data_IF_765479910407
#
_entry.id   IF_765479910407
#
_cell.length_a   1.000
_cell.length_b   1.000
_cell.length_c   1.000
_cell.angle_alpha   90.00
_cell.angle_beta   90.00
_cell.angle_gamma   90.00
#
_symmetry.space_group_name_H-M   'P 1'
#
loop_
_entity.id
_entity.type
_entity.pdbx_description
1 polymer ?
#
# COMPACT_ATOMS: atom_id res chain seq x y z
N UNK A 1 63.63 -18.72 43.56
CA UNK A 1 63.16 -20.22 43.50
C UNK A 1 61.57 -20.18 43.22
N UNK A 2 60.79 -19.32 43.70
CA UNK A 2 59.37 -18.91 43.56
C UNK A 2 58.63 -18.20 41.82
N UNK A 3 59.68 -17.28 42.13
CA UNK A 3 58.96 -16.14 40.57
C UNK A 3 59.32 -16.42 39.26
N UNK A 4 59.63 -18.32 39.23
CA UNK A 4 59.21 -18.34 37.93
C UNK A 4 58.20 -19.39 37.72
N UNK A 5 57.24 -19.83 38.78
CA UNK A 5 56.15 -20.40 38.31
C UNK A 5 54.62 -18.98 38.60
N UNK A 6 54.89 -17.79 39.12
CA UNK A 6 54.22 -16.60 38.60
C UNK A 6 54.20 -16.04 37.31
N UNK A 7 55.19 -16.62 36.27
CA UNK A 7 55.09 -16.54 34.88
C UNK A 7 54.67 -17.13 33.69
N UNK A 8 54.07 -18.41 34.47
CA UNK A 8 54.10 -19.50 33.69
C UNK A 8 51.89 -19.83 33.43
N UNK A 9 51.83 -18.58 34.53
CA UNK A 9 49.94 -18.41 34.00
C UNK A 9 49.74 -17.64 32.98
N UNK A 10 50.11 -17.22 32.19
CA UNK A 10 49.82 -16.83 31.14
C UNK A 10 48.42 -17.06 30.50
N UNK A 11 47.34 -16.30 31.15
CA UNK A 11 45.51 -16.54 30.59
C UNK A 11 45.86 -16.88 29.42
N UNK A 12 45.58 -18.40 29.05
CA UNK A 12 45.11 -18.16 27.66
C UNK A 12 43.67 -17.54 27.38
N UNK A 13 43.78 -17.03 26.06
CA UNK A 13 43.14 -16.09 25.98
C UNK A 13 41.90 -17.14 25.26
N UNK A 14 40.44 -17.63 25.58
CA UNK A 14 39.67 -18.21 25.22
C UNK A 14 39.72 -17.78 23.56
N UNK A 15 39.91 -18.33 22.65
CA UNK A 15 40.16 -18.22 21.21
C UNK A 15 39.10 -18.87 20.85
N UNK A 16 38.03 -18.20 20.94
CA UNK A 16 36.39 -18.49 20.20
C UNK A 16 36.55 -18.10 18.63
N UNK A 17 36.33 -19.33 18.34
CA UNK A 17 36.54 -20.28 17.17
C UNK A 17 35.65 -18.36 16.20
N UNK A 18 36.45 -18.25 15.01
CA UNK A 18 35.65 -17.46 14.05
C UNK A 18 34.50 -17.43 13.42
N UNK A 19 33.99 -18.74 13.27
CA UNK A 19 32.42 -19.51 12.99
C UNK A 19 31.58 -18.83 13.79
N UNK A 20 31.91 -19.24 15.24
CA UNK A 20 30.92 -18.61 16.26
C UNK A 20 30.86 -17.20 16.27
N UNK A 21 31.71 -16.21 15.86
CA UNK A 21 31.47 -15.00 16.04
C UNK A 21 30.61 -14.50 14.78
N UNK A 22 30.91 -15.08 13.48
CA UNK A 22 30.17 -14.73 12.23
C UNK A 22 28.27 -15.23 12.50
N UNK A 23 28.25 -16.52 13.04
CA UNK A 23 27.32 -17.21 13.43
C UNK A 23 26.35 -16.19 14.44
N UNK A 24 27.23 -15.48 15.46
CA UNK A 24 26.26 -14.67 16.04
C UNK A 24 25.92 -13.65 15.53
N UNK A 25 27.02 -12.67 14.75
CA UNK A 25 26.38 -11.57 13.35
C UNK A 25 25.09 -12.17 12.88
N UNK A 26 25.46 -13.29 12.07
CA UNK A 26 24.07 -13.27 10.96
C UNK A 26 23.24 -13.47 11.83
N UNK A 27 23.50 -14.10 12.90
CA UNK A 27 21.68 -14.25 13.78
C UNK A 27 21.06 -13.18 14.27
N UNK A 28 22.08 -12.13 14.98
CA UNK A 28 21.61 -11.00 14.97
C UNK A 28 20.95 -10.03 14.04
N UNK A 29 21.46 -10.53 12.81
CA UNK A 29 20.77 -9.69 11.75
C UNK A 29 19.90 -10.16 11.02
N UNK A 30 19.72 -11.35 11.02
CA UNK A 30 18.73 -12.41 10.98
C UNK A 30 17.12 -11.97 11.88
N UNK A 31 17.78 -12.03 13.10
CA UNK A 31 16.44 -11.05 14.05
C UNK A 31 16.19 -9.80 14.34
N UNK A 32 17.35 -8.80 13.61
CA UNK A 32 16.49 -7.96 13.41
C UNK A 32 15.70 -7.60 11.52
N UNK A 33 16.38 -8.85 10.68
CA UNK A 33 15.81 -8.62 9.28
C UNK A 33 14.04 -9.18 10.14
N UNK A 34 13.89 -10.32 10.62
CA UNK A 34 12.59 -11.13 11.42
C UNK A 34 11.92 -9.69 11.68
N UNK A 35 12.57 -8.87 12.58
CA UNK A 35 11.61 -7.56 13.50
C UNK A 35 10.88 -7.00 12.44
N UNK A 36 12.24 -6.43 11.73
CA UNK A 36 11.94 -5.52 10.69
C UNK A 36 10.24 -5.97 9.15
N UNK A 37 10.14 -7.26 9.33
CA UNK A 37 10.07 -8.20 8.40
C UNK A 37 8.50 -8.98 9.29
N UNK A 38 8.33 -9.13 10.68
CA UNK A 38 7.23 -9.01 11.42
C UNK A 38 7.06 -7.41 11.81
N UNK A 39 6.57 -6.36 10.23
CA UNK A 39 5.89 -5.40 10.94
C UNK A 39 4.62 -5.87 12.10
N UNK A 40 4.88 -5.92 12.97
CA UNK A 40 3.70 -5.97 14.21
C UNK A 40 2.68 -4.44 13.85
N UNK A 41 1.99 -4.26 13.50
CA UNK A 41 0.95 -3.59 13.03
C UNK A 41 0.70 -2.48 13.90
N UNK A 42 1.82 -1.86 14.56
CA UNK A 42 1.23 -1.14 15.39
C UNK A 42 1.78 0.20 14.74
N UNK A 43 0.12 0.57 14.80
CA UNK A 43 0.17 1.85 14.65
C UNK A 43 -0.08 2.61 15.55
N UNK A 44 -1.01 2.17 17.05
CA UNK A 44 -0.18 2.84 17.85
C UNK A 44 0.98 3.48 18.23
N UNK A 45 2.06 3.02 17.81
CA UNK A 45 3.32 2.96 18.48
C UNK A 45 4.16 3.62 17.26
N UNK A 46 3.87 4.43 16.62
CA UNK A 46 4.96 5.01 15.29
C UNK A 46 6.16 5.69 16.15
N UNK A 47 5.36 6.67 16.86
CA UNK A 47 6.52 7.69 17.60
C UNK A 47 7.90 6.46 18.66
N UNK A 48 7.19 5.14 18.95
CA UNK A 48 8.21 4.32 19.46
C UNK A 48 8.97 3.23 18.53
N UNK A 49 8.27 2.98 17.48
CA UNK A 49 8.49 2.37 16.37
C UNK A 49 9.93 2.71 16.32
N UNK A 50 10.09 4.13 15.49
CA UNK A 50 11.51 4.47 14.98
C UNK A 50 12.28 4.63 15.97
N UNK A 51 12.31 4.74 17.06
CA UNK A 51 13.13 4.47 17.99
C UNK A 51 13.91 3.23 18.28
N UNK A 52 12.79 2.08 18.38
CA UNK A 52 13.34 1.09 18.51
C UNK A 52 13.81 0.29 17.43
N UNK A 53 13.36 0.48 16.37
CA UNK A 53 14.30 0.55 15.23
C UNK A 53 15.55 0.62 15.03
N UNK A 54 15.93 2.09 15.42
CA UNK A 54 17.23 2.73 15.44
C UNK A 54 18.37 1.93 16.53
N UNK A 55 17.50 2.37 17.76
CA UNK A 55 17.88 0.85 18.92
C UNK A 55 18.69 -0.56 18.25
N UNK A 56 17.45 -1.00 17.21
CA UNK A 56 18.24 -2.11 16.45
C UNK A 56 18.82 -2.81 15.80
N UNK A 57 19.05 -1.14 14.70
CA UNK A 57 20.09 -0.90 14.37
C UNK A 57 21.39 -0.56 14.38
N UNK A 58 21.30 0.14 15.86
CA UNK A 58 22.62 0.91 16.38
C UNK A 58 22.95 -0.60 17.06
N UNK A 59 22.68 -1.09 17.82
CA UNK A 59 22.84 -2.48 18.41
C UNK A 59 23.81 -3.57 17.67
N UNK A 60 23.25 -3.52 16.54
CA UNK A 60 23.30 -4.36 15.20
C UNK A 60 24.70 -4.01 14.54
N UNK A 61 24.84 -3.01 14.19
CA UNK A 61 25.46 -2.18 14.10
C UNK A 61 26.93 -2.62 14.75
N UNK A 62 27.02 -1.73 15.71
CA UNK A 62 27.68 -2.13 16.81
C UNK A 62 28.06 -3.39 17.17
N UNK A 63 27.38 -4.24 17.44
CA UNK A 63 27.53 -5.30 17.55
C UNK A 63 28.59 -6.13 16.33
N UNK A 64 28.74 -6.00 15.27
CA UNK A 64 29.15 -6.12 13.97
C UNK A 64 30.92 -5.32 13.93
N UNK A 65 30.72 -3.92 14.57
CA UNK A 65 31.74 -3.04 14.48
C UNK A 65 32.97 -3.72 15.32
N UNK A 66 32.18 -4.30 16.68
CA UNK A 66 32.86 -4.88 18.11
C UNK A 66 33.59 -6.05 17.47
N UNK A 67 32.49 -7.39 16.83
CA UNK A 67 33.07 -8.38 16.44
C UNK A 67 34.29 -8.29 15.51
N UNK A 68 34.16 -7.17 14.19
CA UNK A 68 35.18 -7.75 13.69
C UNK A 68 36.59 -6.48 13.83
N UNK A 69 36.19 -5.78 14.98
CA UNK A 69 37.63 -4.99 15.37
C UNK A 69 38.70 -6.27 16.25
N UNK A 70 37.40 -7.49 16.61
CA UNK A 70 38.54 -8.61 17.51
C UNK A 70 39.26 -9.43 15.65
N UNK A 71 39.05 -9.44 14.72
CA UNK A 71 39.53 -9.86 13.64
C UNK A 71 40.86 -9.05 13.23
N UNK A 72 41.46 -8.49 13.90
CA UNK A 72 42.89 -8.29 13.16
C UNK A 72 43.69 -8.75 11.90
N UNK A 73 43.79 -7.58 11.02
CA UNK A 73 44.50 -7.74 9.95
C UNK A 73 43.32 -8.25 8.17
N UNK A 74 41.81 -7.79 8.63
CA UNK A 74 41.48 -7.90 7.35
C UNK A 74 41.16 -6.60 6.65
N UNK A 75 41.93 -6.30 5.41
CA UNK A 75 41.48 -4.99 4.32
C UNK A 75 39.77 -5.20 4.31
N UNK A 76 39.61 -6.33 4.24
CA UNK A 76 38.42 -6.66 3.31
C UNK A 76 37.07 -6.18 4.56
N UNK A 77 37.39 -6.34 6.04
CA UNK A 77 36.15 -6.08 7.34
C UNK A 77 35.34 -4.46 6.71
N UNK A 78 36.12 -3.38 6.65
CA UNK A 78 35.40 -2.14 6.09
C UNK A 78 34.16 -2.23 4.69
N UNK A 79 34.55 -2.54 3.78
CA UNK A 79 33.98 -2.51 2.61
C UNK A 79 32.61 -3.44 2.67
N UNK A 80 32.82 -4.59 3.43
CA UNK A 80 31.74 -5.80 3.90
C UNK A 80 30.89 -5.08 4.41
N UNK A 81 31.10 -4.39 5.88
CA UNK A 81 30.24 -3.55 6.77
C UNK A 81 29.80 -2.67 6.08
N UNK A 82 30.07 -2.00 5.20
CA UNK A 82 29.40 -0.53 4.10
C UNK A 82 28.43 -1.21 3.26
N UNK A 83 29.07 -2.38 2.45
CA UNK A 83 27.96 -3.09 1.73
C UNK A 83 26.65 -3.59 2.71
N UNK A 84 26.95 -4.41 3.55
CA UNK A 84 25.66 -4.51 4.06
C UNK A 84 24.64 -3.41 5.05
N UNK A 85 25.19 -2.58 5.76
CA UNK A 85 24.61 -1.17 6.22
C UNK A 85 23.92 -0.37 4.54
N UNK A 86 24.47 -0.67 3.73
CA UNK A 86 24.09 0.12 2.26
C UNK A 86 22.75 -0.91 2.22
N UNK A 87 22.72 -2.35 1.56
CA UNK A 87 21.85 -2.79 1.45
C UNK A 87 20.84 -2.96 2.24
N UNK A 88 21.07 -3.23 3.84
CA UNK A 88 20.34 -2.73 4.70
C UNK A 88 19.60 -1.51 4.87
N UNK A 89 19.79 -0.44 4.67
CA UNK A 89 19.56 0.82 4.07
C UNK A 89 18.21 1.18 3.24
N UNK A 90 18.79 0.38 1.93
CA UNK A 90 18.27 0.22 0.91
C UNK A 90 16.83 -0.52 0.70
N UNK A 91 17.34 -1.49 1.48
CA UNK A 91 15.84 -2.86 1.94
C UNK A 91 14.66 -1.92 2.54
N UNK A 92 15.19 -1.15 3.82
CA UNK A 92 14.63 -0.33 4.98
C UNK A 92 13.39 0.96 3.64
N UNK A 93 13.84 0.69 2.98
CA UNK A 93 13.03 2.19 2.02
C UNK A 93 11.58 1.60 1.83
N UNK A 94 11.04 2.41 2.01
CA UNK A 94 9.40 2.23 1.23
C UNK A 94 9.50 2.81 -0.32
N UNK A 95 9.93 1.52 -0.88
CA UNK A 95 10.28 2.06 -2.20
C UNK A 95 9.37 2.28 -2.93
N UNK A 96 7.59 1.85 -2.42
CA UNK A 96 6.12 1.96 -3.06
C UNK A 96 5.61 2.91 -2.92
N UNK A 97 6.12 3.95 -2.11
CA UNK A 97 6.12 5.38 -1.79
C UNK A 97 6.26 5.90 -2.28
N UNK A 98 7.75 6.20 -2.56
CA UNK A 98 8.89 7.21 -3.85
C UNK A 98 9.35 6.59 -4.68
N UNK A 99 8.90 5.35 -5.16
CA UNK A 99 8.92 5.24 -6.91
C UNK A 99 7.89 4.47 -6.72
N UNK A 100 6.52 4.93 -7.02
CA UNK A 100 5.32 3.74 -7.24
C UNK A 100 5.54 3.19 -8.78
N UNK A 101 6.15 3.83 -9.88
CA UNK A 101 6.25 3.41 -11.41
C UNK A 101 7.05 1.75 -10.71
N UNK A 102 8.05 2.21 -10.76
CA UNK A 102 8.98 1.10 -10.41
C UNK A 102 8.78 0.00 -9.60
N UNK A 103 8.06 0.32 -8.54
CA UNK A 103 7.80 -0.66 -7.41
C UNK A 103 6.25 -1.54 -8.43
N UNK A 104 5.83 -1.22 -9.23
CA UNK A 104 4.17 -1.55 -9.82
C UNK A 104 4.63 -1.85 -10.81
N UNK A 105 5.91 -1.74 -11.47
CA UNK A 105 6.81 -2.72 -12.80
C UNK A 105 6.95 -3.82 -12.16
N UNK A 106 7.54 -3.58 -11.09
CA UNK A 106 8.51 -5.09 -10.82
C UNK A 106 7.32 -5.69 -9.98
N UNK A 107 6.52 -5.27 -9.59
CA UNK A 107 5.28 -6.74 -8.69
C UNK A 107 4.07 -6.39 -9.68
N UNK A 108 4.37 -6.10 -11.11
CA UNK A 108 3.03 -5.93 -11.92
C UNK A 108 2.43 -7.69 -11.97
N UNK A 109 3.18 -9.18 -11.88
CA UNK A 109 2.17 -9.99 -11.53
C UNK A 109 1.10 -9.91 -10.86
N UNK A 110 1.90 -9.46 -9.47
CA UNK A 110 0.84 -9.63 -8.06
C UNK A 110 -0.58 -8.72 -8.01
N UNK A 111 0.24 -7.07 -8.29
CA UNK A 111 -1.01 -6.42 -8.78
C UNK A 111 -2.15 -6.97 -10.19
N UNK A 112 -1.68 -7.92 -10.81
CA UNK A 112 -2.62 -8.56 -11.96
C UNK A 112 -3.40 -9.87 -11.08
N UNK A 113 -2.63 -10.32 -10.39
CA UNK A 113 -3.40 -11.14 -9.33
C UNK A 113 -4.78 -10.81 -8.92
N UNK A 114 -4.65 -9.55 -7.74
CA UNK A 114 -5.44 -8.64 -7.31
C UNK A 114 -6.58 -7.90 -7.77
N UNK A 115 -6.14 -7.36 -9.03
CA UNK A 115 -6.98 -7.34 -10.16
C UNK A 115 -8.02 -8.15 -10.77
N UNK A 116 -7.48 -9.07 -10.85
CA UNK A 116 -8.15 -10.74 -10.94
C UNK A 116 -9.52 -11.35 -9.99
N UNK A 117 -8.28 -10.82 -8.85
CA UNK A 117 -9.38 -11.36 -7.66
C UNK A 117 -10.59 -10.46 -7.28
N UNK A 118 -10.22 -9.31 -7.81
CA UNK A 118 -11.88 -8.30 -7.55
C UNK A 118 -12.43 -8.65 -8.91
N UNK A 119 -12.21 -8.78 -10.02
CA UNK A 119 -13.03 -9.22 -10.99
C UNK A 119 -14.02 -10.38 -11.18
N UNK A 120 -13.86 -11.48 -10.54
CA UNK A 120 -14.05 -12.36 -10.17
C UNK A 120 -14.90 -12.40 -9.01
N UNK A 121 -14.47 -11.40 -8.03
CA UNK A 121 -15.19 -10.83 -6.73
C UNK A 121 -14.78 -11.05 -5.75
N UNK A 122 -14.03 -11.99 -5.65
CA UNK A 122 -12.90 -12.56 -3.92
C UNK A 122 -12.36 -11.31 -3.16
N UNK A 123 -12.25 -10.58 -4.16
CA UNK A 123 -11.90 -9.58 -3.39
C UNK A 123 -12.88 -8.36 -3.51
N UNK A 124 -12.79 -7.31 -2.71
CA UNK A 124 -14.03 -6.03 -2.64
C UNK A 124 -15.86 -6.10 -2.23
N UNK A 125 -15.96 -7.78 -1.93
CA UNK A 125 -17.25 -8.21 -1.31
C UNK A 125 -17.23 -7.39 0.18
N UNK A 126 -16.33 -7.49 0.92
CA UNK A 126 -16.46 -6.76 2.39
C UNK A 126 -16.60 -5.74 2.56
N UNK A 127 -17.43 -5.15 3.92
CA UNK A 127 -18.13 -3.99 4.18
C UNK A 127 -16.83 -4.04 5.06
N UNK A 128 -16.08 -4.35 5.22
CA UNK A 128 -15.14 -3.99 6.63
C UNK A 128 -14.16 -2.41 6.05
N UNK A 129 -14.17 -1.87 7.09
CA UNK A 129 -13.76 -0.26 6.85
C UNK A 129 -12.15 -0.36 6.31
N UNK A 130 -11.80 -1.31 6.73
CA UNK A 130 -10.34 -1.56 6.55
C UNK A 130 -9.74 -2.24 5.27
N UNK A 131 -11.01 -3.14 4.75
CA UNK A 131 -11.08 -4.10 3.61
C UNK A 131 -10.80 -5.11 4.27
N UNK A 132 -10.24 -6.22 3.15
CA UNK A 132 -10.45 -7.71 3.35
C UNK A 132 -9.12 -8.12 3.82
N UNK A 133 -8.57 -9.26 4.40
CA UNK A 133 -7.05 -9.96 4.20
C UNK A 133 -6.93 -10.47 2.63
N UNK A 134 -5.63 -9.63 2.19
CA UNK A 134 -5.19 -10.26 0.63
C UNK A 134 -4.67 -11.21 1.52
N UNK A 135 -4.51 -12.67 -0.01
CA UNK A 135 -3.70 -13.87 0.03
C UNK A 135 -2.23 -13.72 0.67
N UNK A 136 -1.58 -14.66 2.06
CA UNK A 136 -0.40 -14.26 2.84
C UNK A 136 0.45 -13.76 1.64
N UNK A 137 0.48 -14.22 0.17
CA UNK A 137 2.25 -13.80 -0.67
C UNK A 137 1.92 -13.11 -1.20
N UNK A 138 0.48 -12.11 -1.16
CA UNK A 138 0.10 -10.66 -1.70
C UNK A 138 -0.22 -9.82 -0.60
N UNK A 139 0.41 -10.40 0.62
CA UNK A 139 0.50 -9.47 1.81
C UNK A 139 1.10 -8.08 1.46
N UNK A 140 2.31 -7.93 0.90
CA UNK A 140 3.51 -6.96 0.96
C UNK A 140 3.03 -5.89 -0.10
N UNK A 141 1.70 -6.36 -0.71
CA UNK A 141 1.21 -4.78 -1.61
C UNK A 141 0.44 -4.55 -0.62
N UNK A 142 0.41 -4.11 0.37
CA UNK A 142 -0.06 -3.13 1.72
C UNK A 142 0.21 -3.05 2.34
N UNK A 143 0.32 -2.27 3.25
CA UNK A 143 1.57 -1.97 4.59
C UNK A 143 0.28 -2.63 5.83
N UNK A 144 -0.95 -3.05 5.68
CA UNK A 144 -2.09 -3.53 5.98
C UNK A 144 -2.50 -5.58 6.31
N UNK A 145 -1.67 -5.36 4.78
CA UNK A 145 -1.63 -6.77 4.40
C UNK A 145 -3.28 -6.82 3.57
N UNK A 146 -4.08 -5.88 3.52
CA UNK A 146 -5.27 -5.31 3.18
C UNK A 146 -5.49 -5.02 1.89
N UNK A 147 -7.00 -5.13 1.60
CA UNK A 147 -7.41 -4.71 0.23
C UNK A 147 -9.02 -3.84 0.92
N UNK A 148 -9.10 -2.07 0.82
CA UNK A 148 -10.00 -1.68 1.13
C UNK A 148 -11.26 -1.46 0.08
N UNK A 149 -12.42 -1.43 -0.10
CA UNK A 149 -13.22 -0.64 -1.26
C UNK A 149 -13.53 0.85 -0.61
N UNK A 150 -12.93 1.41 -1.67
CA UNK A 150 -12.86 2.78 -1.17
C UNK A 150 -13.98 3.65 -2.29
N UNK A 151 -14.76 3.03 -2.86
CA UNK A 151 -15.93 3.20 -3.64
C UNK A 151 -16.31 2.64 -4.86
N UNK A 152 -17.11 3.06 -5.95
CA UNK A 152 -17.63 2.21 -6.72
C UNK A 152 -17.76 2.96 -7.88
N UNK A 153 -17.42 2.49 -9.27
CA UNK A 153 -18.04 2.93 -10.57
C UNK A 153 -18.75 1.40 -11.34
N UNK A 154 -19.71 2.06 -11.84
CA UNK A 154 -20.41 1.35 -12.64
C UNK A 154 -20.77 -0.06 -12.14
N UNK A 155 -20.86 0.20 -10.59
CA UNK A 155 -21.71 -0.89 -9.90
C UNK A 155 -20.19 -2.02 -9.92
N UNK A 156 -18.93 -1.76 -10.05
CA UNK A 156 -17.69 -2.32 -10.05
C UNK A 156 -17.16 -1.75 -8.58
N UNK A 157 -16.88 -2.66 -7.66
CA UNK A 157 -15.61 -1.91 -6.71
C UNK A 157 -13.95 -1.54 -7.58
N UNK A 158 -14.38 0.12 -6.07
CA UNK A 158 -13.22 0.62 -6.70
C UNK A 158 -11.60 -0.21 -5.38
N UNK A 159 -10.68 -0.43 -4.99
CA UNK A 159 -9.67 -1.10 -4.59
C UNK A 159 -9.02 -0.66 -4.12
N UNK A 160 -8.66 0.05 -3.22
CA UNK A 160 -7.42 0.48 -2.40
C UNK A 160 -6.60 -0.51 -1.59
N UNK A 161 -5.00 -0.59 -1.81
CA UNK A 161 -4.16 -0.80 -1.45
C UNK A 161 -3.14 -0.01 -0.68
N UNK A 162 -3.21 0.32 0.61
CA UNK A 162 -2.81 1.04 1.69
C UNK A 162 -1.13 0.83 1.26
N UNK A 163 -0.44 1.88 1.20
CA UNK A 163 1.41 2.03 1.31
C UNK A 163 1.52 2.45 2.67
N UNK A 164 1.02 3.89 2.82
CA UNK A 164 0.95 4.03 4.16
C UNK A 164 -0.12 4.73 4.97
N UNK A 165 0.31 4.54 6.27
CA UNK A 165 -1.09 5.24 6.71
C UNK A 165 -0.59 6.27 7.80
N UNK A 166 -1.41 7.49 8.02
CA UNK A 166 -1.41 8.36 8.71
C UNK A 166 -2.35 8.13 9.71
N UNK A 167 -1.75 9.31 11.03
CA UNK A 167 -2.90 9.14 12.38
C UNK A 167 -3.36 10.99 12.20
N UNK A 168 -4.44 10.76 12.52
CA UNK A 168 -5.96 10.05 13.06
C UNK A 168 -6.03 8.98 11.88
N UNK A 169 -6.01 9.45 10.43
CA UNK A 169 -7.07 8.74 9.34
C UNK A 169 -6.19 9.45 8.14
N UNK A 170 -5.59 8.77 7.64
CA UNK A 170 -5.22 8.98 6.10
C UNK A 170 -4.35 8.18 5.83
N UNK A 171 -4.53 8.35 4.24
CA UNK A 171 -3.68 6.85 3.44
C UNK A 171 -3.58 7.40 2.14
N UNK A 172 -2.27 6.82 1.61
CA UNK A 172 -1.16 6.93 0.29
C UNK A 172 -1.03 5.40 -0.11
N UNK A 173 -1.89 5.08 -1.23
CA UNK A 173 -1.57 3.81 -1.98
C UNK A 173 -1.75 3.36 -3.22
N UNK A 174 -2.37 2.75 -3.68
CA UNK A 174 -2.31 1.86 -4.78
C UNK A 174 -4.28 1.97 -4.94
N UNK A 175 -5.11 2.08 -5.80
CA UNK A 175 -6.21 2.06 -6.33
C UNK A 175 -5.90 1.44 -7.96
N UNK A 176 -7.04 0.12 -7.51
CA UNK A 176 -7.38 -0.24 -8.67
C UNK A 176 -9.34 0.45 -9.27
N UNK A 177 -9.38 0.13 -10.25
CA UNK A 177 -10.39 0.77 -11.14
C UNK A 177 -10.53 0.19 -12.29
N UNK A 178 -11.56 -0.91 -12.58
CA UNK A 178 -11.98 -1.93 -13.53
C UNK A 178 -11.80 -1.45 -14.94
N UNK A 179 -12.05 0.23 -14.87
CA UNK A 179 -12.66 0.84 -16.19
C UNK A 179 -11.65 2.36 -16.06
N UNK A 180 -11.85 3.07 -17.00
CA UNK A 180 -11.09 4.19 -16.88
C UNK A 180 -12.07 4.91 -15.68
N UNK A 181 -11.38 5.96 -15.08
CA UNK A 181 -11.96 6.52 -13.76
C UNK A 181 -13.11 7.68 -14.60
N UNK A 182 -13.97 7.99 -14.15
CA UNK A 182 -14.88 8.94 -14.42
C UNK A 182 -13.91 10.37 -13.80
N UNK A 183 -14.25 11.11 -14.14
CA UNK A 183 -13.20 12.99 -13.96
C UNK A 183 -13.81 13.46 -12.73
N UNK A 184 -14.75 12.95 -12.28
CA UNK A 184 -15.24 13.12 -10.98
C UNK A 184 -15.33 11.69 -9.96
N UNK A 185 -14.70 10.78 -10.36
CA UNK A 185 -14.24 9.85 -8.98
C UNK A 185 -13.73 10.51 -8.12
N UNK A 186 -14.22 10.48 -6.59
CA UNK A 186 -13.79 10.37 -5.58
C UNK A 186 -13.78 9.47 -5.17
N UNK A 187 -12.36 8.51 -4.00
CA UNK A 187 -12.04 7.61 -3.35
C UNK A 187 -11.79 8.54 -2.07
N UNK A 188 -12.35 7.71 -1.12
CA UNK A 188 -11.88 7.46 0.21
C UNK A 188 -11.03 7.07 0.79
N UNK A 189 -9.67 7.90 1.09
CA UNK A 189 -8.34 7.18 1.29
C UNK A 189 -8.33 7.34 2.55
N UNK A 190 -9.63 6.62 3.84
CA UNK A 190 -9.51 6.98 5.13
C UNK A 190 -9.34 8.16 6.05
N UNK A 191 -10.44 8.95 5.37
CA UNK A 191 -10.79 10.17 6.07
C UNK A 191 -10.49 11.22 5.04
N UNK A 192 -9.40 11.17 4.17
CA UNK A 192 -9.29 12.23 3.60
C UNK A 192 -9.62 11.74 1.50
N UNK A 193 -10.80 12.00 0.91
CA UNK A 193 -11.53 11.74 0.00
C UNK A 193 -10.52 12.47 -1.39
N UNK A 194 -9.86 11.61 -2.01
CA UNK A 194 -9.13 12.27 -3.49
C UNK A 194 -9.57 11.66 -4.74
N UNK A 195 -9.67 12.89 -5.79
CA UNK A 195 -10.12 12.45 -7.39
C UNK A 195 -9.42 11.09 -7.64
N UNK A 196 -9.28 10.10 -8.23
CA UNK A 196 -8.81 9.37 -9.15
C UNK A 196 -7.83 9.87 -10.04
N UNK A 197 -8.12 10.59 -11.00
CA UNK A 197 -7.53 10.91 -11.64
C UNK A 197 -6.45 12.42 -11.96
N UNK A 198 -6.30 13.03 -10.14
CA UNK A 198 -5.26 13.49 -9.63
C UNK A 198 -4.11 13.23 -9.26
N UNK A 199 -4.43 11.39 -9.59
CA UNK A 199 -3.12 10.67 -9.28
C UNK A 199 -2.21 9.75 -10.61
N UNK A 200 -1.81 9.43 -10.73
CA UNK A 200 -0.50 8.65 -10.98
C UNK A 200 -0.89 7.40 -11.88
N UNK A 201 -1.34 7.71 -12.76
CA UNK A 201 -1.82 6.39 -13.84
C UNK A 201 -0.35 5.45 -14.18
N UNK A 202 -0.85 4.37 -14.11
CA UNK A 202 0.19 3.18 -13.98
C UNK A 202 0.10 2.30 -15.12
N UNK A 203 -1.10 2.18 -15.67
CA UNK A 203 -1.71 1.35 -16.49
C UNK A 203 -1.88 0.02 -15.85
N UNK A 204 -3.12 -0.62 -16.84
CA UNK A 204 -3.66 -2.16 -16.09
C UNK A 204 -5.27 -1.28 -15.62
N UNK A 205 -5.83 -0.28 -15.06
CA UNK A 205 -6.46 0.21 -14.20
C UNK A 205 -5.53 0.85 -12.62
N UNK A 206 -4.56 0.76 -12.34
CA UNK A 206 -3.98 0.98 -11.62
C UNK A 206 -3.77 2.30 -11.32
N UNK A 207 -3.65 3.54 -10.26
CA UNK A 207 -3.65 4.06 -10.53
C UNK A 207 -2.67 4.77 -9.12
N UNK A 208 -1.73 5.26 -8.76
CA UNK A 208 -1.20 5.88 -7.71
C UNK A 208 -1.54 6.86 -7.08
N UNK A 209 -2.04 7.05 -5.45
CA UNK A 209 -2.63 7.91 -4.72
C UNK A 209 -1.80 8.37 -3.89
N UNK A 210 -0.93 10.08 -4.09
CA UNK A 210 -0.51 10.05 -3.03
C UNK A 210 -0.75 10.10 -1.44
N UNK A 211 -0.25 10.20 -0.21
CA UNK A 211 -0.90 10.41 0.96
C UNK A 211 -0.80 12.58 1.09
N UNK A 212 -2.20 12.63 1.59
CA UNK A 212 -2.45 14.13 1.36
C UNK A 212 -1.53 14.31 2.50
N UNK A 213 -0.73 15.42 1.64
CA UNK A 213 0.51 16.60 2.26
C UNK A 213 -0.46 17.42 3.29
N UNK A 214 -0.90 17.17 4.39
CA UNK A 214 -1.35 17.58 5.94
C UNK A 214 -1.76 18.81 5.79
N UNK A 215 -1.98 20.04 5.06
CA UNK A 215 -1.87 20.94 4.79
C UNK A 215 -2.50 21.72 3.75
N UNK A 216 -3.23 21.13 2.50
CA UNK A 216 -3.93 21.52 0.99
C UNK A 216 -5.33 21.66 1.83
N UNK A 217 -5.83 21.14 2.91
CA UNK A 217 -7.44 21.04 2.76
C UNK A 217 -8.62 22.48 2.87
N UNK A 218 -8.06 23.51 1.86
CA UNK A 218 -8.69 24.88 1.92
C UNK A 218 -7.99 25.83 0.29
N UNK A 219 -7.47 25.44 -0.16
CA UNK A 219 -7.04 26.15 -1.69
C UNK A 219 -7.52 26.21 -2.52
N UNK A 220 -7.61 24.85 -3.50
CA UNK A 220 -8.02 24.87 -4.62
C UNK A 220 -9.63 24.18 -5.38
N UNK A 221 -10.33 24.58 -4.69
CA UNK A 221 -12.00 24.95 -4.75
C UNK A 221 -12.56 26.74 -4.93
N UNK A 222 -12.25 27.60 -5.93
CA UNK A 222 -12.39 28.68 -6.28
C UNK A 222 -11.47 29.58 -7.31
N UNK A 223 -10.44 29.10 -7.72
CA UNK A 223 -9.99 29.48 -8.62
C UNK A 223 -10.68 29.73 -10.42
N UNK A 224 -12.01 29.59 -10.55
CA UNK A 224 -12.39 29.77 -11.63
C UNK A 224 -11.63 30.24 -12.84
N UNK A 225 -11.03 29.82 -13.70
CA UNK A 225 -10.40 30.50 -14.91
C UNK A 225 -11.66 31.40 -15.20
N UNK A 226 -12.19 32.36 -14.66
CA UNK A 226 -12.73 33.48 -15.01
C UNK A 226 -11.71 34.09 -16.26
N UNK A 227 -11.58 32.95 -17.26
CA UNK A 227 -10.62 34.22 -18.71
C UNK A 227 -11.48 35.21 -18.89
N UNK A 228 -10.97 35.96 -18.60
CA UNK A 228 -10.75 37.67 -18.22
C UNK A 228 -10.74 37.90 -20.32
N UNK A 229 -12.01 37.71 -20.85
CA UNK A 229 -12.21 38.42 -22.31
C UNK A 229 -11.45 39.46 -22.51
N UNK A 230 -10.29 39.83 -22.87
CA UNK A 230 -9.58 40.88 -22.94
C UNK A 230 -10.58 41.68 -24.30
N UNK A 231 -11.65 42.16 -24.35
CA UNK A 231 -12.10 42.81 -25.48
C UNK A 231 -11.04 42.94 -26.37
N UNK A 232 -10.00 42.82 -27.42
CA UNK A 232 -9.78 43.58 -28.75
C UNK A 232 -10.94 44.12 -29.36
N UNK A 233 -10.77 45.39 -29.20
CA UNK A 233 -12.10 46.48 -30.17
C UNK A 233 -11.49 46.51 -31.69
N UNK A 234 -12.61 45.97 -32.62
CA UNK A 234 -12.54 45.93 -34.11
C UNK A 234 -11.56 45.71 -35.12
N UNK A 235 -12.22 45.66 -36.43
CA UNK A 235 -13.09 46.53 -36.87
C UNK A 235 -14.12 45.85 -37.94
N UNK A 236 -15.09 46.48 -38.58
CA UNK A 236 -16.08 46.15 -39.08
C UNK A 236 -15.69 45.48 -40.45
N UNK A 237 -16.75 44.46 -40.65
CA UNK A 237 -17.13 43.80 -41.91
C UNK A 237 -18.53 43.49 -42.03
N UNK A 238 -19.03 44.05 -42.81
CA UNK A 238 -20.37 44.28 -43.49
C UNK A 238 -20.51 43.36 -44.30
N UNK A 239 -21.56 42.34 -44.02
CA UNK A 239 -21.87 41.08 -44.84
C UNK A 239 -22.78 40.81 -44.66
N UNK A 240 -24.03 41.29 -45.19
CA UNK A 240 -25.39 40.66 -45.75
C UNK A 240 -25.43 39.93 -46.19
N UNK A 241 -26.42 38.69 -45.67
CA UNK A 241 -27.56 38.36 -46.28
C UNK A 241 -28.57 37.41 -45.35
N UNK A 242 -29.80 37.77 -45.49
CA UNK A 242 -30.57 37.03 -44.72
C UNK A 242 -31.34 35.42 -44.95
N UNK A 243 -32.20 35.21 -43.79
CA UNK A 243 -33.03 34.46 -44.32
C UNK A 243 -33.38 32.79 -44.30
N UNK A 244 -33.76 32.68 -42.96
CA UNK A 244 -35.10 31.18 -42.96
C UNK A 244 -35.57 31.18 -41.63
N UNK A 245 -37.00 31.06 -41.79
CA UNK A 245 -38.05 31.12 -41.08
C UNK A 245 -38.24 29.63 -40.95
N UNK A 246 -38.71 29.04 -39.63
CA UNK A 246 -39.55 27.51 -39.57
C UNK A 246 -38.68 27.46 -37.90
N UNK A 247 -40.09 26.78 -37.16
CA UNK A 247 -40.96 26.80 -36.98
C UNK A 247 -41.19 26.57 -35.50
N UNK A 248 -42.09 26.85 -34.47
CA UNK A 248 -41.79 26.21 -33.06
C UNK A 248 -42.74 25.21 -32.76
N UNK A 249 -42.48 24.02 -32.33
CA UNK A 249 -42.98 22.95 -31.83
C UNK A 249 -43.25 23.34 -30.45
N UNK A 250 -44.71 22.34 -30.35
CA UNK A 250 -45.84 22.56 -28.86
C UNK A 250 -45.15 21.80 -27.96
N UNK A 251 -45.46 22.44 -26.50
CA UNK A 251 -45.32 21.78 -25.36
C UNK A 251 -46.69 21.00 -25.19
N UNK A 252 -46.30 19.43 -24.84
CA UNK A 252 -47.26 18.35 -24.82
C UNK A 252 -46.93 18.36 -23.26
N UNK A 253 -47.55 18.55 -22.03
CA UNK A 253 -47.59 18.01 -20.94
C UNK A 253 -48.04 17.08 -20.88
N UNK A 254 -47.10 16.20 -19.98
CA UNK A 254 -48.00 14.90 -19.39
C UNK A 254 -47.61 15.10 -17.86
N UNK A 255 -48.52 15.42 -16.94
CA UNK A 255 -48.70 14.65 -15.28
C UNK A 255 -47.96 13.88 -14.59
N UNK A 256 -47.53 14.04 -13.73
CA UNK A 256 -47.37 13.85 -12.56
C UNK A 256 -48.40 12.31 -12.16
N UNK A 257 -47.82 10.79 -11.84
CA UNK A 257 -48.44 10.77 -10.79
C UNK A 257 -47.45 10.33 -9.37
N UNK A 258 -48.73 10.99 -8.11
CA UNK A 258 -47.92 9.94 -7.23
C UNK A 258 -47.82 8.76 -6.69
N UNK A 259 -47.03 8.45 -5.34
CA UNK A 259 -47.42 7.35 -4.55
C UNK A 259 -47.49 6.16 -5.09
N UNK A 260 -45.62 5.58 -5.13
CA UNK A 260 -46.03 4.10 -4.10
C UNK A 260 -45.05 3.67 -2.69
N UNK A 261 -45.76 3.94 -1.56
CA UNK A 261 -44.70 4.07 -0.05
C UNK A 261 -44.77 2.07 -0.41
N UNK A 262 -43.87 1.96 -1.20
CA UNK A 262 -44.15 0.02 -0.30
C UNK A 262 -42.70 -0.07 0.22
N UNK A 263 -43.28 -0.57 1.48
CA UNK A 263 -43.01 -1.37 2.68
C UNK A 263 -42.27 -2.46 2.42
N UNK A 264 -41.22 -2.49 2.19
CA UNK A 264 -39.90 -3.38 2.23
C UNK A 264 -40.22 -4.30 3.65
N UNK A 265 -41.07 -5.49 4.13
CA UNK A 265 -40.73 -6.43 5.21
C UNK A 265 -39.44 -6.63 5.22
N UNK A 266 -38.64 -6.84 6.49
CA UNK A 266 -37.42 -7.99 6.51
C UNK A 266 -37.62 -8.94 6.92
N UNK A 267 -37.33 -9.56 5.90
CA UNK A 267 -37.42 -11.02 5.75
C UNK A 267 -36.48 -11.64 6.24
N UNK A 268 -36.55 -12.47 7.55
CA UNK A 268 -35.69 -12.48 9.08
C UNK A 268 -35.90 -14.61 8.38
N UNK A 269 -34.67 -14.68 7.14
CA UNK A 269 -34.57 -15.84 6.18
C UNK A 269 -33.56 -16.74 7.41
N UNK A 270 -33.56 -17.35 8.03
CA UNK A 270 -32.68 -18.33 8.45
C UNK A 270 -32.58 -19.54 7.72
N UNK A 271 -30.69 -18.86 7.38
CA UNK A 271 -30.51 -20.03 6.51
C UNK A 271 -29.73 -21.25 8.00
N UNK A 272 -30.54 -22.48 7.25
CA UNK A 272 -30.79 -23.68 7.64
C UNK A 272 -28.91 -24.24 7.53
N UNK A 273 -28.91 -25.03 8.61
CA UNK A 273 -27.59 -26.06 8.48
C UNK A 273 -27.80 -26.84 7.47
N UNK A 274 -27.02 -26.88 6.55
CA UNK A 274 -26.67 -28.38 6.00
C UNK A 274 -25.69 -29.53 6.16
N UNK A 275 -26.08 -30.41 6.95
CA UNK A 275 -24.62 -31.62 7.17
C UNK A 275 -24.33 -32.05 5.70
N UNK A 276 -23.18 -31.95 5.75
CA UNK A 276 -22.62 -32.26 4.01
C UNK A 276 -22.07 -33.77 4.84
N UNK A 277 -22.26 -34.70 4.60
CA UNK A 277 -21.97 -36.39 4.29
C UNK A 277 -21.06 -36.33 3.87
N UNK A 278 -20.13 -37.08 5.08
CA UNK A 278 -18.72 -37.84 4.22
C UNK A 278 -19.70 -39.32 3.90
N UNK A 279 -19.18 -38.93 2.88
CA UNK A 279 -18.98 -40.48 2.04
C UNK A 279 -17.61 -41.38 2.35
N UNK A 280 -17.35 -42.59 2.55
CA UNK A 280 -16.23 -43.45 2.41
C UNK A 280 -16.01 -43.58 1.59
N UNK A 281 -14.10 -43.50 1.34
CA UNK A 281 -13.61 -44.09 -0.15
C UNK A 281 -12.72 -45.47 0.26
N UNK A 282 -13.47 -46.07 -0.62
CA UNK A 282 -13.14 -47.82 -0.45
C UNK A 282 -11.71 -47.84 -0.84
N UNK A 283 -10.75 -48.75 -0.13
CA UNK A 283 -9.40 -49.30 0.16
C UNK A 283 -9.86 -50.36 -0.83
N UNK A 284 -9.39 -50.55 -2.22
CA UNK A 284 -9.00 -51.65 -2.28
C UNK A 284 -7.35 -52.24 -2.29
N UNK A 285 -6.87 -53.81 -2.84
CA UNK A 285 -5.70 -54.06 -2.24
C UNK A 285 -4.92 -54.23 -3.64
N UNK A 286 -3.40 -53.36 -3.58
CA UNK A 286 -2.68 -53.99 -4.52
C UNK A 286 -2.33 -55.20 -4.73
N UNK A 287 -1.99 -55.44 -5.62
CA UNK A 287 -1.31 -56.95 -5.49
C UNK A 287 0.06 -56.93 -6.46
#
# INVERSE_FOLDING_TARGET
MWERELAAAEPRRPGGSPVALWVCAGLAWLVLACVGTVRVSTVPFVFLDLPMQLAGWLLAGGLTVALLRRIRGRRWVLPVTVAVLVAACFHSVSWSVFEPRSYYAAHRYAFAMVAADVRDGSIGASTEYYGDFLPWYLHGLSATGRAAVVGQQHGRPVVFLPQWLGMPDDAGGYVYVQARPAPDLLVDLFGEPLAVDDGLDLGDGWWYLPAPAGGQRGRRRGGGTARRRRASRGPRGTGRRPGRLGRPVPRTGRRRPAARRGRARYGNRRCRRSRSRRRPVPTGPCR
#
